data_IF_473734317605
#
_entry.id   IF_473734317605
#
_cell.length_a   1.000
_cell.length_b   1.000
_cell.length_c   1.000
_cell.angle_alpha   90.00
_cell.angle_beta   90.00
_cell.angle_gamma   90.00
#
_symmetry.space_group_name_H-M   'P 1'
#
loop_
_entity.id
_entity.type
_entity.pdbx_description
1 polymer ?
#
# COMPACT_ATOMS: atom_id res chain seq x y z
N UNK A 1 -31.23 -11.76 4.50
CA UNK A 1 -30.61 -12.01 5.73
C UNK A 1 -29.66 -12.60 5.80
N UNK A 2 -28.36 -12.04 4.74
CA UNK A 2 -26.81 -12.61 4.97
C UNK A 2 -26.44 -12.49 6.36
N UNK A 3 -25.80 -13.59 6.54
CA UNK A 3 -24.91 -14.06 8.30
C UNK A 3 -23.58 -13.75 7.22
N UNK A 4 -23.07 -12.27 8.16
CA UNK A 4 -21.80 -11.81 8.13
C UNK A 4 -21.26 -12.77 9.15
N UNK A 5 -20.63 -13.85 8.88
CA UNK A 5 -19.14 -14.36 9.86
C UNK A 5 -18.70 -13.60 9.90
N UNK A 6 -18.59 -12.75 10.97
CA UNK A 6 -17.18 -12.43 12.09
C UNK A 6 -16.09 -13.14 11.49
N UNK A 7 -15.44 -12.95 10.70
CA UNK A 7 -14.11 -13.74 10.62
C UNK A 7 -12.88 -12.64 11.73
N UNK A 8 -13.36 -13.34 12.95
CA UNK A 8 -12.76 -12.42 13.74
C UNK A 8 -11.21 -12.43 13.05
N UNK A 9 -10.38 -11.37 13.43
CA UNK A 9 -9.01 -10.80 12.72
C UNK A 9 -8.13 -11.56 13.62
N UNK A 10 -6.96 -12.23 13.42
CA UNK A 10 -5.92 -12.79 14.07
C UNK A 10 -5.30 -11.66 15.24
N UNK A 11 -5.44 -11.80 16.24
CA UNK A 11 -4.84 -11.21 17.32
C UNK A 11 -3.29 -10.02 17.25
N UNK A 12 -3.48 -9.05 17.16
CA UNK A 12 -2.59 -8.16 16.67
C UNK A 12 -2.92 -7.76 15.37
N UNK A 13 -3.67 -7.80 14.67
CA UNK A 13 -4.20 -7.30 12.89
C UNK A 13 -5.55 -6.25 13.39
N UNK A 14 -5.13 -5.00 13.09
CA UNK A 14 -6.17 -4.04 12.53
C UNK A 14 -6.37 -3.52 11.26
N UNK A 15 -7.56 -3.83 10.90
CA UNK A 15 -7.92 -2.78 9.00
C UNK A 15 -7.92 -1.43 9.57
N UNK A 16 -7.44 -0.57 9.14
CA UNK A 16 -7.91 1.07 9.02
C UNK A 16 -8.30 1.27 7.70
N UNK A 17 -9.64 2.20 7.34
CA UNK A 17 -9.45 2.51 5.77
C UNK A 17 -8.83 3.85 5.47
N UNK A 18 -8.30 4.24 4.85
CA UNK A 18 -8.20 5.31 4.51
C UNK A 18 -8.49 6.37 3.07
N UNK A 19 -8.68 7.41 3.01
CA UNK A 19 -9.14 8.36 2.26
C UNK A 19 -8.06 8.31 0.65
N UNK A 20 -8.71 8.28 -0.17
CA UNK A 20 -8.15 8.25 -1.21
C UNK A 20 -8.20 8.96 -2.46
N UNK A 21 -9.47 9.93 -1.85
CA UNK A 21 -9.79 11.30 -3.00
C UNK A 21 -11.12 10.42 -3.77
N UNK A 22 -11.30 9.54 -4.04
CA UNK A 22 -12.50 8.83 -4.74
C UNK A 22 -13.74 8.14 -3.95
N UNK A 23 -14.44 8.64 -3.20
CA UNK A 23 -15.05 8.18 -2.46
C UNK A 23 -16.16 7.01 -3.31
N UNK A 24 -16.81 7.36 -4.45
CA UNK A 24 -17.09 6.30 -5.12
C UNK A 24 -16.68 5.69 -5.69
N UNK A 25 -15.34 5.26 -6.01
CA UNK A 25 -14.83 4.47 -6.67
C UNK A 25 -13.92 4.58 -7.82
N UNK A 26 -13.23 4.20 -8.13
CA UNK A 26 -12.86 4.53 -9.67
C UNK A 26 -13.15 4.22 -10.94
N UNK A 27 -13.82 4.59 -11.49
CA UNK A 27 -14.61 4.44 -12.96
C UNK A 27 -13.54 4.56 -14.12
N UNK A 28 -13.27 3.66 -14.34
CA UNK A 28 -12.41 3.46 -16.02
C UNK A 28 -12.71 4.60 -17.14
N UNK A 29 -14.17 4.62 -17.39
CA UNK A 29 -14.76 5.43 -19.05
C UNK A 29 -14.48 7.14 -18.62
N UNK A 30 -14.46 7.44 -17.22
CA UNK A 30 -14.27 9.35 -17.04
C UNK A 30 -12.93 9.28 -15.84
N UNK A 31 -12.68 8.52 -15.33
CA UNK A 31 -11.79 8.96 -14.34
C UNK A 31 -9.69 8.71 -14.85
N UNK A 32 -9.06 9.55 -14.88
CA UNK A 32 -7.63 9.37 -15.28
C UNK A 32 -7.17 8.83 -14.22
N UNK A 33 -6.32 7.94 -14.54
CA UNK A 33 -5.48 7.08 -13.56
C UNK A 33 -4.28 7.92 -13.54
N UNK A 34 -3.89 9.12 -13.60
CA UNK A 34 -2.99 9.96 -13.48
C UNK A 34 -3.29 10.90 -12.16
N UNK A 35 -4.32 11.33 -13.02
CA UNK A 35 -5.44 12.14 -11.56
C UNK A 35 -5.76 11.40 -10.40
N UNK A 36 -5.96 10.20 -10.59
CA UNK A 36 -5.94 9.45 -9.10
C UNK A 36 -5.35 9.34 -8.68
N UNK A 37 -4.11 8.59 -9.36
CA UNK A 37 -2.68 8.94 -8.41
C UNK A 37 -2.18 9.76 -7.73
N UNK A 38 -2.70 11.20 -8.21
CA UNK A 38 -1.95 12.44 -7.48
C UNK A 38 -3.22 12.76 -6.52
N UNK A 39 -4.59 12.50 -6.11
CA UNK A 39 -5.01 12.14 -5.42
C UNK A 39 -5.24 11.88 -4.46
N UNK A 40 -4.82 10.35 -4.71
CA UNK A 40 -4.52 9.06 -3.45
C UNK A 40 -3.29 9.57 -2.74
N UNK A 41 -2.41 10.39 -3.01
CA UNK A 41 -1.10 11.00 -2.73
C UNK A 41 -1.58 12.11 -1.62
N UNK A 42 -2.49 12.75 -2.08
CA UNK A 42 -2.42 13.89 -1.44
C UNK A 42 -3.49 13.93 -0.38
N UNK A 43 -5.00 12.55 -0.73
CA UNK A 43 -5.77 12.74 0.59
C UNK A 43 -5.26 11.39 1.50
N UNK A 44 -4.26 10.32 0.62
CA UNK A 44 -3.58 8.97 1.60
C UNK A 44 -2.60 10.03 2.45
N UNK A 45 -1.96 10.70 1.93
CA UNK A 45 -0.38 11.02 2.75
C UNK A 45 -0.92 11.66 3.95
N UNK A 46 -1.87 12.60 4.17
CA UNK A 46 -2.60 13.21 5.38
C UNK A 46 -3.36 12.16 5.70
N UNK A 47 -4.38 11.22 5.60
CA UNK A 47 -4.74 10.47 6.40
C UNK A 47 -3.75 9.57 7.24
N UNK A 48 -2.73 9.24 6.40
CA UNK A 48 -2.15 7.81 7.32
C UNK A 48 -1.32 8.36 7.96
N UNK A 49 -0.71 10.05 7.85
CA UNK A 49 -0.62 10.79 9.32
C UNK A 49 -1.54 10.55 10.18
N UNK A 50 -2.68 11.08 9.98
CA UNK A 50 -3.73 11.18 11.17
C UNK A 50 -3.69 10.04 11.83
N UNK A 51 -3.68 8.50 11.07
CA UNK A 51 -4.08 7.18 11.60
C UNK A 51 -2.73 7.00 12.79
N UNK A 52 -1.41 7.80 11.99
CA UNK A 52 -0.20 6.91 13.17
C UNK A 52 -0.50 8.33 14.48
N UNK A 53 -0.85 9.46 14.26
CA UNK A 53 -0.59 10.08 15.21
C UNK A 53 -1.72 9.24 16.12
N UNK A 54 -2.82 9.01 15.86
CA UNK A 54 -4.08 8.60 16.60
C UNK A 54 -3.60 7.60 17.70
N UNK A 55 -2.75 6.13 16.88
CA UNK A 55 -2.42 5.50 17.15
C UNK A 55 -0.99 5.90 18.38
N UNK A 56 -0.02 6.68 18.48
CA UNK A 56 0.45 7.21 19.30
C UNK A 56 -0.67 7.84 20.35
N UNK A 57 -0.76 8.95 19.94
CA UNK A 57 -1.93 9.37 21.47
C UNK A 57 -2.82 8.36 22.13
N UNK A 58 -3.11 7.02 21.65
CA UNK A 58 -3.84 5.61 21.75
C UNK A 58 -2.97 4.88 22.90
N UNK A 59 -1.69 5.34 22.79
CA UNK A 59 -0.59 4.44 23.42
C UNK A 59 -0.24 2.82 22.51
N UNK A 60 -0.32 2.83 21.19
CA UNK A 60 0.04 1.89 20.66
C UNK A 60 0.43 2.09 19.46
N UNK A 61 2.01 3.08 19.35
CA UNK A 61 2.70 4.27 18.60
C UNK A 61 2.77 2.90 17.29
N UNK A 62 2.77 3.25 16.22
CA UNK A 62 3.37 2.52 14.98
C UNK A 62 4.52 2.79 14.97
N UNK A 63 5.24 1.68 14.96
CA UNK A 63 6.71 1.90 14.49
C UNK A 63 7.60 1.30 13.20
N UNK A 64 7.27 1.25 12.32
CA UNK A 64 7.39 1.11 10.98
C UNK A 64 6.26 1.34 10.58
N UNK A 65 6.82 1.37 8.41
CA UNK A 65 5.80 1.55 7.98
C UNK A 65 6.19 0.32 5.99
N UNK A 66 5.11 -0.31 6.01
CA UNK A 66 6.08 -1.11 4.99
C UNK A 66 4.66 -0.81 4.16
N UNK A 67 4.92 -0.73 2.33
CA UNK A 67 4.05 0.40 1.43
C UNK A 67 4.87 -0.84 -0.20
N UNK A 68 3.87 -0.49 -1.09
CA UNK A 68 3.65 -1.09 -1.90
C UNK A 68 4.62 -0.28 -3.51
N UNK A 69 4.80 -0.66 -3.98
CA UNK A 69 5.46 -0.10 -5.47
C UNK A 69 4.65 0.98 -5.81
N UNK A 70 2.98 0.84 -6.03
CA UNK A 70 2.50 2.23 -6.29
C UNK A 70 2.11 2.84 -5.25
N UNK A 71 2.05 3.24 -4.43
CA UNK A 71 2.38 4.11 -3.20
C UNK A 71 3.51 4.68 -3.03
N UNK A 72 5.09 4.64 -3.32
CA UNK A 72 6.02 4.93 -3.63
C UNK A 72 6.01 6.61 -2.20
N UNK A 73 5.08 7.48 -2.00
CA UNK A 73 4.80 8.83 -1.34
C UNK A 73 4.93 7.93 -0.02
N UNK A 74 4.54 6.83 0.39
CA UNK A 74 4.45 6.52 1.60
C UNK A 74 5.63 6.71 2.69
N UNK A 75 6.74 6.85 1.70
CA UNK A 75 7.84 6.34 2.04
C UNK A 75 8.39 8.12 3.13
N UNK A 76 7.89 8.93 2.12
CA UNK A 76 8.14 10.87 2.24
C UNK A 76 7.27 10.59 3.58
N UNK A 77 5.93 10.09 3.64
CA UNK A 77 5.20 10.25 5.21
C UNK A 77 6.11 9.41 6.33
N UNK A 78 6.72 8.13 5.85
CA UNK A 78 7.63 7.69 7.22
C UNK A 78 8.87 8.89 7.64
N UNK A 79 9.19 9.15 6.53
CA UNK A 79 10.71 10.17 6.43
C UNK A 79 10.51 11.26 7.78
N UNK A 80 8.56 11.78 7.06
CA UNK A 80 8.00 13.08 8.20
C UNK A 80 8.35 12.89 9.68
N UNK A 81 7.85 11.38 9.98
CA UNK A 81 7.33 10.90 11.40
C UNK A 81 8.39 10.46 11.70
N UNK A 82 9.44 10.57 11.08
CA UNK A 82 10.79 9.63 11.19
C UNK A 82 10.79 8.29 11.66
N UNK A 83 9.25 7.92 10.81
CA UNK A 83 9.71 6.52 10.98
C UNK A 83 10.59 5.35 10.05
N UNK A 84 10.93 4.41 10.27
CA UNK A 84 11.49 3.26 9.49
C UNK A 84 10.67 2.85 8.74
N UNK A 85 10.95 2.57 7.03
CA UNK A 85 10.08 2.64 6.22
C UNK A 85 10.44 1.01 5.45
N UNK A 86 10.00 0.33 4.64
CA UNK A 86 10.45 -0.30 3.49
C UNK A 86 9.04 -0.97 2.76
N UNK A 87 10.21 -0.75 1.41
CA UNK A 87 9.24 -1.55 0.02
C UNK A 87 8.86 -2.92 0.08
N UNK A 88 7.82 -3.23 0.11
CA UNK A 88 7.09 -4.64 -0.17
C UNK A 88 6.81 -4.59 -1.89
N UNK A 89 8.15 -5.47 -2.29
CA UNK A 89 7.88 -5.71 -4.08
C UNK A 89 7.02 -7.11 -4.15
N UNK A 90 6.05 -6.63 -4.90
CA UNK A 90 4.35 -7.20 -5.28
C UNK A 90 4.66 -7.85 -6.58
N UNK A 91 5.64 -7.42 -7.30
CA UNK A 91 5.66 -7.70 -8.70
C UNK A 91 6.97 -9.03 -8.68
N UNK A 92 6.67 -10.15 -9.34
CA UNK A 92 7.73 -11.16 -9.91
C UNK A 92 9.02 -10.03 -10.55
N UNK A 93 9.88 -11.05 -9.87
CA UNK A 93 11.22 -10.92 -9.87
C UNK A 93 11.83 -11.34 -11.64
N UNK A 94 12.34 -10.07 -12.53
CA UNK A 94 12.25 -10.63 -13.48
C UNK A 94 12.95 -11.54 -14.41
N UNK A 95 12.12 -12.20 -15.83
CA UNK A 95 12.70 -13.57 -16.02
C UNK A 95 13.82 -14.02 -16.44
N UNK A 96 14.23 -15.08 -15.55
CA UNK A 96 15.91 -15.58 -16.32
C UNK A 96 16.42 -15.16 -17.86
N UNK A 97 16.80 -14.16 -18.04
CA UNK A 97 17.46 -13.68 -19.27
C UNK A 97 17.64 -15.47 -20.53
N UNK A 98 17.17 -15.96 -20.97
CA UNK A 98 17.72 -16.62 -21.75
C UNK A 98 17.83 -16.37 -23.64
N UNK A 99 18.78 -15.91 -23.13
CA UNK A 99 19.12 -15.18 -25.07
C UNK A 99 19.72 -15.96 -25.95
N UNK A 100 19.34 -15.52 -27.21
CA UNK A 100 20.04 -16.63 -28.33
C UNK A 100 20.95 -16.58 -28.17
N UNK A 101 21.81 -18.17 -27.85
CA UNK A 101 23.05 -17.87 -27.52
C UNK A 101 23.46 -19.46 -26.47
N UNK A 102 22.77 -19.87 -25.80
CA UNK A 102 22.79 -21.05 -24.92
C UNK A 102 22.89 -22.18 -25.56
N UNK A 103 24.06 -22.94 -25.74
CA UNK A 103 24.04 -24.18 -26.64
C UNK A 103 23.56 -25.05 -25.46
N UNK A 104 22.61 -25.80 -25.71
CA UNK A 104 22.33 -27.22 -24.74
C UNK A 104 21.99 -27.40 -23.26
N UNK A 105 20.49 -27.57 -23.15
CA UNK A 105 20.69 -28.09 -21.95
C UNK A 105 19.02 -28.81 -22.50
N UNK A 106 19.06 -29.78 -23.15
CA UNK A 106 17.75 -30.82 -23.09
C UNK A 106 18.43 -31.77 -21.77
N UNK A 107 17.38 -32.84 -21.63
CA UNK A 107 16.62 -33.67 -22.15
C UNK A 107 15.37 -33.05 -22.72
#
# INVERSE_FOLDING_TARGET
MAKIVACTLPEGLNFEAFFDGYDDGFKHDVDDSKRYMLEIRGCGSQTIKDIILKSLEKGNPVTSLVYTLLLPWVAEVARELHLPSALLWIQPKGVKWTGPGQPGTGP
#
